data_IF_506856552530
#
_entry.id   IF_506856552530
#
_cell.length_a   1.000
_cell.length_b   1.000
_cell.length_c   1.000
_cell.angle_alpha   90.00
_cell.angle_beta   90.00
_cell.angle_gamma   90.00
#
_symmetry.space_group_name_H-M   'P 1'
#
loop_
_entity.id
_entity.type
_entity.pdbx_description
1 polymer ?
#
# COMPACT_ATOMS: atom_id res chain seq x y z
N UNK A 1 -3.65 -31.30 45.58
CA UNK A 1 -4.98 -30.50 44.10
C UNK A 1 -3.35 -30.49 43.45
N UNK A 2 -3.67 -31.43 42.00
CA UNK A 2 -2.51 -31.60 40.98
C UNK A 2 -2.92 -30.04 40.43
N UNK A 3 -2.12 -28.92 39.83
CA UNK A 3 -2.58 -28.59 38.64
C UNK A 3 -0.85 -28.85 37.81
N UNK A 4 -0.21 -30.29 37.16
CA UNK A 4 1.22 -29.89 36.33
C UNK A 4 0.57 -29.13 34.93
N UNK A 5 1.11 -27.60 35.30
CA UNK A 5 1.63 -26.78 34.29
C UNK A 5 2.73 -27.57 32.95
N UNK A 6 2.16 -28.05 32.13
CA UNK A 6 2.43 -28.62 30.93
C UNK A 6 2.57 -27.48 30.07
N UNK A 7 4.02 -26.57 29.84
CA UNK A 7 3.50 -25.70 29.08
C UNK A 7 3.88 -26.20 27.55
N UNK A 8 2.67 -26.12 26.86
CA UNK A 8 2.68 -26.20 25.29
C UNK A 8 3.99 -25.99 24.82
N UNK A 9 5.02 -27.12 23.89
CA UNK A 9 5.44 -26.61 23.16
C UNK A 9 5.44 -25.40 21.94
N UNK A 10 5.01 -24.22 22.16
CA UNK A 10 5.68 -23.37 21.22
C UNK A 10 6.61 -23.43 19.83
N UNK A 11 6.34 -24.65 19.22
CA UNK A 11 7.22 -24.94 18.18
C UNK A 11 6.90 -22.93 17.57
N UNK A 12 8.00 -22.51 17.23
CA UNK A 12 7.40 -21.55 16.66
C UNK A 12 7.64 -21.67 15.59
N UNK A 13 6.84 -21.37 14.67
CA UNK A 13 7.25 -21.63 12.61
C UNK A 13 8.03 -20.21 12.31
N UNK A 14 8.92 -20.59 12.63
CA UNK A 14 10.24 -19.50 11.60
C UNK A 14 9.51 -18.78 10.89
N UNK A 15 8.72 -18.09 10.14
CA UNK A 15 8.18 -16.84 9.65
C UNK A 15 9.32 -16.74 8.66
N UNK A 16 10.48 -17.24 7.85
CA UNK A 16 11.07 -16.27 6.76
C UNK A 16 10.40 -15.38 6.38
N UNK A 17 10.85 -14.20 7.02
CA UNK A 17 10.73 -12.82 6.09
C UNK A 17 11.53 -12.11 4.81
N UNK A 18 11.51 -12.59 3.75
CA UNK A 18 12.04 -12.05 2.48
C UNK A 18 11.72 -10.56 2.15
N UNK A 19 12.35 -9.71 2.06
CA UNK A 19 12.14 -8.03 2.07
C UNK A 19 13.32 -7.59 0.61
N UNK A 20 12.13 -7.34 -0.75
CA UNK A 20 13.13 -6.51 -1.76
C UNK A 20 12.21 -5.10 -2.24
N UNK A 21 13.13 -4.30 -2.25
CA UNK A 21 12.55 -2.83 -2.84
C UNK A 21 13.08 -2.48 -3.85
N UNK A 22 12.48 -2.13 -4.83
CA UNK A 22 13.04 -1.34 -5.84
C UNK A 22 12.73 0.29 -5.99
N UNK A 23 13.52 0.63 -5.90
CA UNK A 23 13.86 2.18 -5.73
C UNK A 23 14.37 2.48 -7.66
N UNK A 24 13.77 3.93 -8.17
CA UNK A 24 14.22 3.86 -9.49
C UNK A 24 13.72 3.56 -10.60
N UNK A 25 12.40 2.80 -10.92
CA UNK A 25 11.98 2.45 -12.01
C UNK A 25 11.41 3.67 -12.87
N UNK A 26 11.14 4.01 -13.97
CA UNK A 26 11.07 5.12 -14.57
C UNK A 26 8.98 4.29 -14.27
N UNK A 27 8.04 5.31 -13.56
CA UNK A 27 6.89 4.82 -13.39
C UNK A 27 6.00 4.86 -14.64
N UNK A 28 5.47 3.70 -15.05
CA UNK A 28 4.70 3.82 -15.86
C UNK A 28 2.91 3.02 -15.54
N UNK A 29 2.53 3.58 -15.48
CA UNK A 29 1.25 3.27 -14.63
C UNK A 29 0.73 1.70 -15.14
N UNK A 30 -0.01 0.80 -14.76
CA UNK A 30 -0.55 -0.73 -15.41
C UNK A 30 0.99 -1.59 -16.12
N UNK A 31 2.32 -0.84 -15.72
CA UNK A 31 3.29 -1.67 -16.08
C UNK A 31 3.31 -3.11 -14.79
N UNK A 32 3.70 -4.16 -15.55
CA UNK A 32 3.92 -5.20 -15.20
C UNK A 32 5.31 -5.46 -14.89
N UNK A 33 5.89 -5.80 -13.32
CA UNK A 33 7.17 -6.44 -12.74
C UNK A 33 6.69 -8.32 -12.56
N UNK A 34 7.85 -8.45 -13.17
CA UNK A 34 8.40 -10.14 -12.54
C UNK A 34 8.96 -10.11 -11.46
N UNK A 35 8.83 -10.78 -10.44
CA UNK A 35 9.15 -11.04 -9.34
C UNK A 35 9.82 -12.75 -9.14
N UNK A 36 11.09 -12.86 -9.22
CA UNK A 36 11.56 -14.31 -8.87
C UNK A 36 12.11 -14.58 -7.34
N UNK A 37 11.80 -15.30 -6.90
CA UNK A 37 12.39 -16.10 -5.62
C UNK A 37 13.15 -17.28 -5.93
N UNK A 38 14.18 -18.07 -5.45
CA UNK A 38 14.56 -19.25 -5.30
C UNK A 38 14.88 -19.79 -3.68
N UNK A 39 13.98 -21.07 -3.27
CA UNK A 39 14.42 -21.95 -2.28
C UNK A 39 14.67 -22.91 -2.69
N UNK A 40 16.08 -23.74 -1.79
CA UNK A 40 16.53 -24.78 -2.08
C UNK A 40 16.80 -25.61 -3.20
N UNK A 41 17.08 -24.36 -4.14
CA UNK A 41 17.81 -25.13 -5.56
C UNK A 41 16.45 -24.50 -6.36
N UNK A 42 15.02 -24.42 -6.33
CA UNK A 42 13.57 -24.31 -7.06
C UNK A 42 13.86 -22.49 -7.00
N UNK A 43 13.39 -22.37 -8.18
CA UNK A 43 12.72 -21.18 -8.46
C UNK A 43 11.09 -21.02 -8.59
N UNK A 44 10.61 -19.90 -8.45
CA UNK A 44 9.68 -19.65 -8.89
C UNK A 44 9.10 -18.15 -9.34
N UNK A 45 8.48 -17.84 -9.98
CA UNK A 45 8.16 -16.43 -10.67
C UNK A 45 6.76 -15.78 -10.06
N UNK A 46 6.27 -14.80 -10.26
CA UNK A 46 5.24 -14.06 -10.04
C UNK A 46 4.79 -12.96 -10.58
N UNK A 47 4.04 -12.61 -11.24
CA UNK A 47 4.17 -11.31 -11.82
C UNK A 47 2.83 -10.22 -11.02
N UNK A 48 3.28 -8.86 -10.89
CA UNK A 48 2.72 -8.28 -9.59
C UNK A 48 2.68 -6.55 -10.71
N UNK A 49 1.56 -6.24 -10.59
CA UNK A 49 0.73 -5.30 -11.51
C UNK A 49 0.98 -3.78 -10.83
N UNK A 50 2.00 -2.58 -11.37
CA UNK A 50 1.68 -1.70 -10.80
C UNK A 50 0.36 -0.66 -11.07
N UNK A 51 -0.27 -0.42 -9.70
CA UNK A 51 -1.93 -0.12 -9.64
C UNK A 51 -1.68 1.43 -10.45
N UNK A 52 -1.05 2.42 -10.36
CA UNK A 52 -0.93 3.49 -11.10
C UNK A 52 -1.87 4.39 -11.51
N UNK A 53 -1.75 5.58 -12.34
CA UNK A 53 -2.68 6.20 -12.73
C UNK A 53 -3.37 7.30 -12.12
N UNK A 54 -2.79 7.81 -10.96
CA UNK A 54 -2.88 8.86 -9.90
C UNK A 54 -2.93 9.90 -10.23
N UNK A 55 -4.20 10.94 -10.20
CA UNK A 55 -4.31 12.37 -11.11
C UNK A 55 -5.42 12.46 -10.15
N UNK A 56 -4.86 13.93 -9.60
CA UNK A 56 -5.10 14.80 -8.76
C UNK A 56 -5.86 16.38 -9.34
N UNK A 57 -7.28 16.38 -9.23
CA UNK A 57 -7.61 17.21 -10.12
C UNK A 57 -8.02 18.69 -9.38
N UNK A 58 -8.31 18.16 -7.85
CA UNK A 58 -8.19 19.43 -6.75
C UNK A 58 -7.95 19.02 -5.59
N UNK A 59 -7.52 19.50 -4.96
CA UNK A 59 -7.39 19.53 -3.25
C UNK A 59 -8.66 18.74 -2.88
N UNK A 60 -9.66 17.98 -3.00
CA UNK A 60 -10.48 17.31 -2.39
C UNK A 60 -10.75 16.14 -3.17
N UNK A 61 -10.46 16.37 -4.60
CA UNK A 61 -10.54 14.94 -5.70
C UNK A 61 -9.49 14.75 -6.41
N UNK A 62 -9.61 13.07 -6.03
CA UNK A 62 -8.04 11.98 -6.35
C UNK A 62 -8.94 11.03 -7.23
N UNK A 63 -8.15 10.84 -8.57
CA UNK A 63 -8.87 9.76 -8.89
C UNK A 63 -7.55 8.63 -9.40
N UNK A 64 -7.85 7.72 -9.49
CA UNK A 64 -6.82 6.29 -9.53
C UNK A 64 -7.73 5.30 -10.40
N UNK A 65 -6.88 4.63 -11.02
CA UNK A 65 -7.36 3.51 -11.64
C UNK A 65 -6.73 2.57 -10.33
N UNK A 66 -8.02 1.87 -9.71
CA UNK A 66 -7.91 0.87 -9.21
C UNK A 66 -8.10 -0.56 -9.67
N UNK A 67 -6.58 -0.37 -9.75
CA UNK A 67 -5.76 -2.01 -9.78
C UNK A 67 -4.77 -2.76 -8.59
N UNK A 68 -5.11 -1.38 -7.36
CA UNK A 68 -4.51 -1.77 -6.44
C UNK A 68 -5.59 -2.84 -5.11
N UNK A 69 -5.47 -3.50 -4.07
CA UNK A 69 -5.86 -3.78 -3.10
C UNK A 69 -5.83 -3.11 -1.67
N UNK A 70 -5.26 -2.50 -1.81
CA UNK A 70 -5.03 -1.18 -0.42
C UNK A 70 -4.94 -0.07 -0.84
N UNK A 71 -5.40 0.70 -0.64
CA UNK A 71 -5.16 2.28 -1.06
C UNK A 71 -5.20 3.48 -0.17
N UNK A 72 -4.60 4.65 0.61
CA UNK A 72 -4.34 5.26 1.05
C UNK A 72 -4.35 6.69 0.77
N UNK A 73 -5.23 7.57 1.38
CA UNK A 73 -4.97 9.04 1.19
C UNK A 73 -4.14 9.70 2.86
N UNK A 74 -3.27 9.98 2.44
CA UNK A 74 -2.64 11.13 4.26
C UNK A 74 -2.79 12.40 3.61
N UNK A 75 -3.64 13.13 4.80
CA UNK A 75 -3.26 14.75 4.39
C UNK A 75 -2.55 15.19 5.87
N UNK A 76 -1.32 16.12 5.83
CA UNK A 76 -0.55 16.37 6.39
C UNK A 76 -0.57 18.11 6.79
N UNK A 77 -1.00 18.55 7.59
CA UNK A 77 -1.21 19.90 7.49
C UNK A 77 0.69 20.67 7.61
N UNK A 78 1.49 21.57 7.04
CA UNK A 78 2.65 21.47 6.88
C UNK A 78 2.87 22.08 8.37
N UNK A 79 4.18 21.66 8.38
CA UNK A 79 4.64 22.04 10.18
C UNK A 79 3.88 21.54 11.36
N UNK A 80 3.25 20.42 11.45
CA UNK A 80 2.02 20.15 12.29
C UNK A 80 2.02 18.46 12.13
N UNK A 81 1.88 17.97 13.52
CA UNK A 81 1.94 16.53 13.20
C UNK A 81 0.46 15.80 13.36
N UNK A 82 -0.43 16.94 12.91
CA UNK A 82 -2.11 16.67 12.71
C UNK A 82 -2.28 15.90 11.45
N UNK A 83 -2.58 14.71 11.49
CA UNK A 83 -2.80 13.95 10.00
C UNK A 83 -3.94 13.19 9.96
N UNK A 84 -4.38 13.17 8.85
CA UNK A 84 -5.94 12.45 8.15
C UNK A 84 -5.28 11.52 7.30
N UNK A 85 -6.09 10.27 7.76
CA UNK A 85 -5.94 9.00 6.90
C UNK A 85 -7.59 8.47 6.52
N UNK A 86 -6.94 8.26 5.02
CA UNK A 86 -8.47 7.49 4.79
C UNK A 86 -8.29 6.13 5.36
N UNK A 87 -9.44 6.35 5.82
CA UNK A 87 -9.92 4.47 6.16
C UNK A 87 -10.53 3.40 5.54
N UNK A 88 -10.86 3.77 4.70
CA UNK A 88 -11.37 3.05 3.40
C UNK A 88 -10.63 2.52 2.36
N UNK A 89 -10.28 1.31 1.61
CA UNK A 89 -9.84 0.71 0.23
C UNK A 89 -11.35 1.15 -0.05
N UNK A 90 -11.35 1.82 -1.51
CA UNK A 90 -12.17 1.50 -2.28
C UNK A 90 -12.10 0.20 -3.03
N UNK A 91 -13.17 -0.61 -3.57
CA UNK A 91 -12.89 -1.66 -4.29
C UNK A 91 -13.42 -1.66 -5.58
N UNK A 92 -13.57 -0.29 -6.54
CA UNK A 92 -14.10 0.11 -7.64
C UNK A 92 -12.58 1.23 -8.79
N UNK A 93 -12.31 0.80 -9.27
CA UNK A 93 -11.98 1.32 -10.87
C UNK A 93 -12.05 2.31 -11.00
N UNK A 94 -13.32 2.69 -10.81
CA UNK A 94 -14.14 3.90 -11.67
C UNK A 94 -14.73 4.81 -10.23
N UNK A 95 -14.20 4.80 -9.15
CA UNK A 95 -14.74 5.48 -7.94
C UNK A 95 -13.65 6.28 -7.76
N UNK A 96 -13.76 7.76 -7.80
CA UNK A 96 -13.07 8.57 -7.19
C UNK A 96 -12.80 9.03 -5.70
N UNK A 97 -11.84 9.17 -5.20
CA UNK A 97 -11.91 9.36 -3.81
C UNK A 97 -11.96 10.68 -3.52
N UNK A 98 -12.71 10.86 -3.08
CA UNK A 98 -13.24 12.31 -2.10
C UNK A 98 -12.31 12.64 -0.80
N UNK A 99 -11.91 13.40 -0.73
CA UNK A 99 -11.08 13.51 0.60
C UNK A 99 -12.02 14.88 1.66
N UNK A 100 -12.10 14.16 2.36
CA UNK A 100 -13.24 14.99 3.34
C UNK A 100 -12.44 16.36 3.58
N UNK A 101 -13.51 17.24 3.82
CA UNK A 101 -13.21 18.91 4.18
C UNK A 101 -12.83 18.80 5.57
N UNK A 102 -12.95 18.09 6.87
CA UNK A 102 -12.62 17.63 7.70
C UNK A 102 -10.45 17.72 7.80
N UNK A 103 -10.46 17.47 6.61
CA UNK A 103 -8.88 17.30 6.42
C UNK A 103 -7.88 18.04 5.88
N UNK A 104 -8.79 18.95 6.17
CA UNK A 104 -8.53 20.55 5.77
C UNK A 104 -9.27 21.63 6.60
N UNK A 105 -8.63 21.13 7.82
CA UNK A 105 -9.87 22.42 9.04
C UNK A 105 -9.30 24.03 8.40
N UNK A 106 -8.02 24.56 8.39
CA UNK A 106 -7.70 25.51 7.99
C UNK A 106 -7.65 26.00 6.32
N UNK A 107 -7.99 27.23 6.56
CA UNK A 107 -8.16 27.95 5.08
C UNK A 107 -7.03 28.56 4.85
N UNK A 108 -6.27 29.30 3.73
CA UNK A 108 -4.88 29.72 3.38
C UNK A 108 -3.63 28.76 4.21
N UNK A 109 -4.20 27.51 4.60
CA UNK A 109 -2.76 26.65 4.53
C UNK A 109 -2.66 25.64 3.76
N UNK A 110 -0.98 25.52 3.78
CA UNK A 110 -0.44 24.62 3.09
C UNK A 110 -0.76 23.19 3.83
N UNK A 111 -0.96 22.10 3.12
CA UNK A 111 -0.66 20.74 3.54
C UNK A 111 -0.25 19.93 2.01
N UNK A 112 0.18 18.57 2.88
CA UNK A 112 0.92 17.69 2.20
C UNK A 112 -0.12 16.69 1.84
N UNK A 113 -0.23 16.36 0.60
CA UNK A 113 -1.19 15.09 0.18
C UNK A 113 -0.40 14.19 -0.30
N UNK A 114 -0.49 12.96 0.29
CA UNK A 114 0.46 11.73 -0.25
C UNK A 114 -0.72 10.73 -0.09
N UNK A 115 -0.77 10.36 -1.43
CA UNK A 115 -1.92 9.16 -2.59
C UNK A 115 -0.85 8.01 -2.16
N UNK A 116 -1.16 7.00 -2.01
CA UNK A 116 -0.73 5.32 -2.07
C UNK A 116 -1.37 4.78 -2.75
N UNK A 117 -1.50 4.10 -3.65
CA UNK A 117 -2.18 2.91 -4.27
C UNK A 117 -1.18 2.12 -4.08
N UNK A 118 -1.98 0.34 -4.03
CA UNK A 118 -0.88 -0.37 -3.69
C UNK A 118 -1.75 -1.86 -4.38
N UNK A 119 -1.20 -2.55 -5.14
CA UNK A 119 -1.41 -3.94 -5.26
C UNK A 119 -0.85 -5.10 -4.45
N UNK A 120 -1.56 -6.04 -4.43
CA UNK A 120 -0.89 -7.26 -2.96
C UNK A 120 -1.47 -8.31 -3.95
N UNK A 121 -0.30 -9.26 -4.04
CA UNK A 121 -0.63 -10.43 -4.44
C UNK A 121 -0.37 -11.51 -3.63
N UNK A 122 -1.96 -12.26 -3.04
CA UNK A 122 -1.16 -12.91 -1.71
C UNK A 122 -1.29 -14.24 -2.26
N UNK A 123 -0.75 -15.38 -1.41
CA UNK A 123 0.05 -16.19 -1.60
C UNK A 123 0.78 -16.65 -3.14
N UNK A 124 1.13 -15.36 -3.13
CA UNK A 124 2.44 -15.80 -4.49
C UNK A 124 3.74 -16.72 -4.03
N UNK A 125 4.01 -17.17 -4.88
CA UNK A 125 5.25 -18.13 -5.45
C UNK A 125 4.23 -19.63 -4.68
N UNK A 126 2.92 -19.70 -4.36
CA UNK A 126 2.62 -20.88 -3.37
C UNK A 126 3.34 -22.44 -4.03
N UNK A 127 3.30 -22.62 -5.41
CA UNK A 127 4.53 -23.81 -6.09
C UNK A 127 5.75 -24.17 -5.02
N UNK A 128 6.40 -23.39 -4.51
CA UNK A 128 7.40 -23.26 -3.35
C UNK A 128 7.22 -22.89 -1.74
N UNK A 129 6.46 -22.06 -1.48
CA UNK A 129 5.86 -22.24 -0.11
C UNK A 129 4.35 -22.28 0.60
N UNK A 130 3.79 -23.00 1.07
CA UNK A 130 2.54 -23.06 1.54
C UNK A 130 2.25 -22.31 2.50
N UNK A 131 2.88 -21.51 3.00
CA UNK A 131 2.81 -19.88 3.99
C UNK A 131 2.50 -18.58 3.06
N UNK A 132 2.19 -18.09 3.50
CA UNK A 132 1.85 -16.68 2.72
C UNK A 132 2.51 -15.82 2.43
N UNK A 133 3.57 -16.23 0.82
CA UNK A 133 3.56 -14.76 0.91
C UNK A 133 2.95 -14.33 0.35
N UNK A 134 3.34 -12.48 0.14
CA UNK A 134 3.10 -11.71 -0.20
C UNK A 134 4.18 -11.12 -1.01
N UNK A 135 3.78 -10.18 -2.10
CA UNK A 135 4.22 -9.34 -2.95
C UNK A 135 3.07 -7.92 -3.35
N UNK A 136 3.77 -7.19 -2.29
CA UNK A 136 3.02 -5.46 -2.75
C UNK A 136 3.88 -4.77 -3.68
N UNK A 137 2.71 -3.97 -4.64
CA UNK A 137 3.17 -3.08 -5.84
C UNK A 137 2.77 -1.42 -5.36
N UNK A 138 3.87 -0.86 -4.84
CA UNK A 138 3.16 0.46 -4.06
C UNK A 138 3.34 1.42 -5.15
N UNK A 139 2.17 2.71 -5.14
CA UNK A 139 2.60 3.64 -6.21
C UNK A 139 2.63 4.97 -4.64
N UNK A 140 3.16 5.93 -4.92
CA UNK A 140 3.36 7.07 -4.14
C UNK A 140 3.34 8.56 -5.00
N UNK A 141 2.24 9.09 -4.56
CA UNK A 141 2.42 10.85 -5.29
C UNK A 141 2.31 11.85 -3.95
N UNK A 142 3.08 12.19 -4.21
CA UNK A 142 2.60 13.73 -3.41
C UNK A 142 2.47 14.77 -3.87
N UNK A 143 1.41 15.69 -3.13
CA UNK A 143 1.36 16.98 -3.80
C UNK A 143 1.06 18.05 -2.83
N UNK A 144 1.93 19.01 -2.96
CA UNK A 144 1.98 20.33 -1.49
C UNK A 144 0.18 20.94 -2.58
N UNK A 145 -0.48 20.97 -1.56
CA UNK A 145 -2.06 21.78 -1.98
C UNK A 145 -2.09 23.05 -0.93
N UNK A 146 -2.24 24.04 -1.26
CA UNK A 146 -2.74 25.20 -0.62
C UNK A 146 -4.10 25.69 -0.88
N UNK A 147 -4.98 25.70 0.48
CA UNK A 147 -6.43 25.74 0.46
C UNK A 147 -6.73 27.60 0.44
N UNK A 148 -7.45 27.19 -0.29
CA UNK A 148 -8.05 28.91 -0.59
C UNK A 148 -8.17 29.50 0.49
N UNK A 149 -8.36 30.94 0.41
CA UNK A 149 -9.49 31.49 1.39
C UNK A 149 -10.66 31.89 1.46
#
# INVERSE_FOLDING_TARGET
MLVNETELPFEGVSLKQYKKEFSHAIFTPNNKIKCSITIDGKTAEEEVVLPGNISISSPTFVMWNHEGNNDYIYVQEVGSDTTYMSLDSSDDINSVFHVPVEAYPKTGTQYILNVIVSNAVNNAFSSLSPESAIITATDRFNILVTTNE
#
